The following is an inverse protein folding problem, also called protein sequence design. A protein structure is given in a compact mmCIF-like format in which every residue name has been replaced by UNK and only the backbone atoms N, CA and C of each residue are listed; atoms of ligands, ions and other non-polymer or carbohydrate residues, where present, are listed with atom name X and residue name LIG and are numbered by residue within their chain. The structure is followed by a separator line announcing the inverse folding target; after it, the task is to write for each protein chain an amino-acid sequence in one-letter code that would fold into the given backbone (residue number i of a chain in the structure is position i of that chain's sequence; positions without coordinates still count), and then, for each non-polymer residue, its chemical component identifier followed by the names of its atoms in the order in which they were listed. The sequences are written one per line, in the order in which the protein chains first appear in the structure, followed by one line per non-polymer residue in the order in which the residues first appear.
data_IF_071882746253
#
_entry.id   IF_071882746253
#
_cell.length_a   1.000
_cell.length_b   1.000
_cell.length_c   1.000
_cell.angle_alpha   90.00
_cell.angle_beta   90.00
_cell.angle_gamma   90.00
#
_symmetry.space_group_name_H-M   'P 1'
#
loop_
_entity.id
_entity.type
_entity.pdbx_description
1 polymer ?
#
# COMPACT_ATOMS: atom_id res chain seq x y z
N UNK A 1 16.20 12.62 -15.72
CA UNK A 1 15.35 11.16 -15.50
C UNK A 1 14.22 11.48 -14.45
N UNK A 2 13.12 10.67 -14.88
CA UNK A 2 11.99 10.88 -13.55
C UNK A 2 12.08 9.44 -13.30
N UNK A 3 11.87 9.87 -11.53
CA UNK A 3 11.83 8.54 -11.19
C UNK A 3 10.83 7.49 -11.10
N UNK A 4 11.34 6.06 -11.29
CA UNK A 4 9.99 5.35 -11.43
C UNK A 4 8.97 5.27 -10.67
N UNK A 5 7.30 5.26 -10.96
CA UNK A 5 6.78 5.36 -9.61
C UNK A 5 6.97 3.91 -9.26
N UNK A 6 6.74 3.91 -7.78
CA UNK A 6 6.35 2.68 -6.74
C UNK A 6 4.44 2.23 -7.03
N UNK A 7 4.48 1.26 -7.41
CA UNK A 7 2.79 0.46 -7.75
C UNK A 7 2.80 -0.31 -6.42
N UNK A 8 1.83 0.33 -5.77
CA UNK A 8 1.06 -0.41 -4.43
C UNK A 8 -0.42 -1.09 -4.73
N UNK A 9 -0.17 -2.67 -5.09
CA UNK A 9 -1.72 -3.32 -5.43
C UNK A 9 -2.33 -3.27 -4.23
N UNK A 10 -3.35 -2.53 -4.77
CA UNK A 10 -4.16 -3.28 -3.65
C UNK A 10 -5.31 -4.28 -3.36
N UNK A 11 -5.52 -4.73 -2.36
CA UNK A 11 -5.84 -5.92 -1.86
C UNK A 11 -5.10 -6.99 -1.17
N UNK A 12 -5.22 -8.26 -1.00
CA UNK A 12 -4.58 -9.02 -0.77
C UNK A 12 -3.33 -9.64 -1.45
N UNK A 13 -2.21 -9.77 -0.57
CA UNK A 13 -1.08 -10.64 -1.12
C UNK A 13 -1.06 -11.45 -0.07
N UNK A 14 0.19 -12.53 -0.64
CA UNK A 14 0.68 -13.51 0.21
C UNK A 14 2.19 -13.64 -0.17
N UNK A 15 2.76 -13.80 0.77
CA UNK A 15 4.17 -14.60 0.89
C UNK A 15 4.58 -15.66 2.02
N UNK A 16 6.07 -15.69 1.96
CA UNK A 16 6.16 -16.17 3.41
C UNK A 16 7.69 -15.84 3.64
N UNK A 17 7.72 -15.77 5.40
CA UNK A 17 9.09 -15.49 5.73
C UNK A 17 10.00 -16.46 5.53
N UNK A 18 11.59 -15.90 6.44
CA UNK A 18 12.32 -17.02 6.72
C UNK A 18 11.98 -18.44 6.68
N UNK A 19 11.12 -18.24 7.69
CA UNK A 19 10.88 -19.46 8.54
C UNK A 19 9.72 -20.40 7.84
N UNK A 20 9.34 -19.80 6.78
CA UNK A 20 8.13 -20.77 6.16
C UNK A 20 6.36 -19.96 6.57
N UNK A 21 6.41 -18.93 7.74
CA UNK A 21 5.37 -18.54 7.90
C UNK A 21 4.65 -17.86 7.28
N UNK A 22 3.35 -17.93 6.73
CA UNK A 22 2.29 -17.58 6.00
C UNK A 22 2.50 -15.61 6.35
N UNK A 23 2.53 -14.77 5.29
CA UNK A 23 2.43 -13.93 5.55
C UNK A 23 1.09 -13.17 4.19
N UNK A 24 0.36 -12.56 4.80
CA UNK A 24 -0.97 -11.56 4.28
C UNK A 24 -0.76 -10.33 4.96
N UNK A 25 -0.62 -9.76 3.52
CA UNK A 25 -0.35 -8.26 3.55
C UNK A 25 -1.91 -7.61 3.48
N UNK A 26 -3.14 -7.10 3.87
CA UNK A 26 -4.02 -6.21 2.60
C UNK A 26 -3.53 -4.52 2.91
N UNK A 27 -3.82 -4.38 1.33
CA UNK A 27 -3.46 -2.78 1.31
C UNK A 27 -4.76 -2.02 0.42
N UNK A 28 -5.30 -1.33 1.36
CA UNK A 28 -6.92 -1.10 1.22
C UNK A 28 -7.08 0.41 1.48
N UNK A 29 -7.61 1.33 0.38
CA UNK A 29 -8.14 2.73 0.97
C UNK A 29 -9.05 3.07 1.93
N UNK A 30 -9.01 3.32 3.00
CA UNK A 30 -9.39 3.55 4.37
C UNK A 30 -10.33 4.73 4.13
N UNK A 31 -9.96 5.64 3.92
CA UNK A 31 -10.42 7.08 4.05
C UNK A 31 -10.26 7.61 2.63
N UNK A 32 -11.36 8.45 1.74
CA UNK A 32 -11.21 8.94 0.69
C UNK A 32 -11.73 10.22 0.45
N UNK A 33 -10.72 11.28 1.00
CA UNK A 33 -11.49 12.42 1.09
C UNK A 33 -10.79 13.36 -0.46
N UNK A 34 -11.68 14.77 -0.64
CA UNK A 34 -11.20 14.99 -2.35
C UNK A 34 -9.96 15.49 -1.98
N UNK A 35 -8.84 15.46 -1.05
CA UNK A 35 -7.62 15.83 -1.74
C UNK A 35 -6.67 14.84 -1.38
N UNK A 36 -6.82 13.93 -0.81
CA UNK A 36 -6.01 13.13 -0.31
C UNK A 36 -6.42 11.39 -0.36
N UNK A 37 -5.87 10.64 0.25
CA UNK A 37 -6.65 9.20 0.07
C UNK A 37 -5.60 8.75 1.82
N UNK A 38 -6.75 7.73 2.67
CA UNK A 38 -6.03 6.86 3.60
C UNK A 38 -5.56 5.49 3.12
N UNK A 39 -4.30 5.16 2.97
CA UNK A 39 -3.60 3.95 2.47
C UNK A 39 -3.62 3.04 4.10
N UNK A 40 -4.45 1.94 4.11
CA UNK A 40 -3.80 1.16 5.48
C UNK A 40 -3.39 0.06 4.90
N UNK A 41 -2.59 -0.35 5.69
CA UNK A 41 -1.24 -1.70 5.25
C UNK A 41 -1.60 -2.57 7.02
N UNK A 42 -2.49 -3.34 6.71
CA UNK A 42 -2.58 -4.96 7.68
C UNK A 42 -1.78 -6.18 7.61
N UNK A 43 -0.58 -6.10 8.49
CA UNK A 43 0.04 -7.51 7.91
C UNK A 43 -0.54 -8.80 8.77
N UNK A 44 -0.53 -10.16 8.45
CA UNK A 44 -0.79 -10.86 9.40
C UNK A 44 0.08 -12.15 9.26
N UNK A 45 0.77 -12.66 10.43
CA UNK A 45 1.95 -13.47 9.94
C UNK A 45 0.99 -15.09 11.50
N UNK A 46 1.15 -15.97 10.02
CA UNK A 46 0.37 -17.06 10.48
C UNK A 46 -0.73 -16.84 11.15
N UNK A 47 -2.04 -16.02 10.38
CA UNK A 47 -2.99 -15.88 11.07
C UNK A 47 -3.06 -14.54 11.77
N UNK A 48 -2.16 -14.37 12.55
CA UNK A 48 -2.65 -13.20 13.65
C UNK A 48 -1.48 -11.92 13.14
N UNK A 49 -2.73 -11.23 13.98
CA UNK A 49 -2.27 -9.85 13.35
C UNK A 49 -0.84 -9.11 13.84
N UNK A 50 0.26 -8.93 12.87
CA UNK A 50 1.86 -8.64 13.23
C UNK A 50 1.64 -7.20 13.52
N UNK A 51 0.87 -6.50 12.67
CA UNK A 51 1.34 -5.01 12.03
C UNK A 51 -0.20 -3.84 11.46
N UNK A 52 0.04 -2.93 11.34
CA UNK A 52 -0.80 -2.11 11.08
C UNK A 52 -0.47 -0.47 10.97
N UNK A 53 0.04 -0.09 9.80
CA UNK A 53 -0.21 1.08 9.18
C UNK A 53 -0.72 1.63 8.44
N UNK A 54 -1.03 3.19 8.57
CA UNK A 54 -1.76 4.18 7.96
C UNK A 54 -0.71 5.29 7.28
N UNK A 55 -1.32 5.54 5.68
CA UNK A 55 -0.13 6.83 5.23
C UNK A 55 -1.69 7.73 4.63
N UNK A 56 -1.00 8.79 4.47
CA UNK A 56 -1.92 9.88 4.02
C UNK A 56 -1.09 10.17 2.84
N UNK A 57 -1.96 10.18 1.53
CA UNK A 57 -1.44 10.13 0.23
C UNK A 57 -2.14 11.27 -0.49
N UNK A 58 -1.65 12.36 -0.85
CA UNK A 58 -1.73 13.72 -1.38
C UNK A 58 -2.52 13.12 -2.71
N UNK A 59 -3.71 13.38 -3.38
CA UNK A 59 -4.32 12.97 -4.84
C UNK A 59 -3.24 13.28 -5.72
N UNK A 60 -3.05 14.44 -5.88
CA UNK A 60 -2.10 15.47 -6.68
C UNK A 60 -0.81 14.43 -6.72
N UNK A 61 -0.17 14.17 -5.67
CA UNK A 61 0.92 13.64 -6.24
C UNK A 61 1.24 11.91 -6.44
N UNK A 62 0.21 11.15 -6.56
CA UNK A 62 -0.35 9.68 -6.46
C UNK A 62 -1.44 9.33 -7.44
N UNK A 63 -1.53 8.20 -8.55
CA UNK A 63 -2.40 8.42 -9.21
C UNK A 63 -3.03 6.65 -9.37
N UNK A 64 -4.28 6.65 -9.23
CA UNK A 64 -5.33 5.46 -8.91
C UNK A 64 -5.48 4.71 -10.19
N UNK A 65 -5.20 3.39 -10.40
CA UNK A 65 -5.39 2.81 -11.77
C UNK A 65 -6.24 2.12 -11.17
N UNK A 66 -7.34 2.50 -11.83
CA UNK A 66 -8.91 1.22 -11.84
C UNK A 66 -8.48 0.50 -12.65
N UNK A 67 -8.61 -1.01 -12.63
CA UNK A 67 -8.82 -2.46 -13.22
C UNK A 67 -10.02 -2.97 -13.05
N UNK A 68 -11.05 -2.77 -13.71
CA UNK A 68 -12.15 -4.33 -13.75
C UNK A 68 -12.25 -5.70 -13.37
N UNK A 69 -10.62 -6.20 -14.13
CA UNK A 69 -10.22 -7.88 -14.12
C UNK A 69 -9.53 -8.16 -12.91
N UNK A 70 -8.73 -6.78 -12.07
CA UNK A 70 -7.99 -7.23 -11.33
C UNK A 70 -7.54 -5.61 -9.87
N UNK A 71 -7.62 -6.40 -8.53
CA UNK A 71 -7.02 -5.63 -7.59
C UNK A 71 -6.67 -4.06 -8.23
N UNK A 72 -7.25 -2.70 -7.80
CA UNK A 72 -7.24 -1.44 -7.53
C UNK A 72 -5.75 -1.59 -7.37
N UNK A 73 -4.92 -0.77 -8.58
CA UNK A 73 -3.40 -0.32 -7.99
C UNK A 73 -3.17 1.68 -7.89
N UNK A 74 -2.00 1.47 -6.73
CA UNK A 74 -2.10 3.23 -6.71
C UNK A 74 -0.54 2.96 -7.41
N UNK A 75 -0.13 3.90 -8.01
CA UNK A 75 1.26 4.88 -8.51
C UNK A 75 1.41 5.73 -7.44
N UNK A 76 2.44 5.53 -6.82
CA UNK A 76 2.95 6.40 -6.14
C UNK A 76 4.68 6.59 -6.26
N UNK A 77 5.23 8.16 -6.49
CA UNK A 77 6.61 8.40 -6.31
C UNK A 77 7.38 7.97 -4.93
N UNK A 78 8.56 6.99 -5.70
CA UNK A 78 9.38 6.34 -4.85
C UNK A 78 9.77 7.39 -3.81
N UNK A 79 10.24 8.35 -3.65
CA UNK A 79 10.65 9.74 -2.88
C UNK A 79 10.11 9.71 -1.84
N UNK A 80 7.90 9.91 -2.18
CA UNK A 80 7.01 10.43 -1.10
C UNK A 80 6.59 8.85 -0.65
N UNK A 81 6.96 7.67 -1.11
CA UNK A 81 6.83 6.27 -0.57
C UNK A 81 7.85 6.23 0.62
N UNK A 82 9.08 6.48 0.41
CA UNK A 82 10.36 6.09 0.57
C UNK A 82 10.25 7.29 2.21
N UNK A 83 9.64 8.28 1.99
CA UNK A 83 9.23 9.23 3.44
C UNK A 83 8.36 9.03 4.58
N UNK A 84 7.17 8.04 3.67
CA UNK A 84 5.72 7.54 4.52
C UNK A 84 6.55 6.33 4.89
N UNK A 85 7.39 5.10 4.45
CA UNK A 85 7.71 4.40 4.99
C UNK A 85 8.86 4.88 6.27
N UNK A 86 9.48 6.16 6.18
CA UNK A 86 10.20 6.51 7.31
C UNK A 86 9.86 7.47 8.33
N UNK A 87 8.55 6.96 8.35
CA UNK A 87 7.28 7.70 9.53
C UNK A 87 7.43 8.94 9.37
N UNK A 88 7.46 9.94 8.07
CA UNK A 88 7.16 11.52 7.81
C UNK A 88 5.89 11.22 7.14
#
# INVERSE_FOLDING_TARGET
MIPPHHIVILGESKSRDLEGREITTYHFIDEDRPKSVLLKVERFVAGRAADKKEYWLPKSMIKLLPNPVHPEKIEVPTWLWEKKLAGE
#
